data_IF_051601570476
#
_entry.id   IF_051601570476
#
_cell.length_a   1.000
_cell.length_b   1.000
_cell.length_c   1.000
_cell.angle_alpha   90.00
_cell.angle_beta   90.00
_cell.angle_gamma   90.00
#
_symmetry.space_group_name_H-M   'P 1'
#
loop_
_entity.id
_entity.type
_entity.pdbx_description
1 polymer ?
#
# COMPACT_ATOMS: atom_id res chain seq x y z
N UNK A 1 -8.75 24.44 -4.55
CA UNK A 1 -9.32 24.65 -2.95
C UNK A 1 -9.70 23.40 -2.36
N UNK A 2 -9.27 22.90 -1.24
CA UNK A 2 -9.41 21.47 -0.64
C UNK A 2 -11.00 21.38 0.07
N UNK A 3 -11.80 22.06 0.05
CA UNK A 3 -12.18 22.23 1.00
C UNK A 3 -13.44 21.61 0.65
N UNK A 4 -13.78 20.43 1.48
CA UNK A 4 -14.87 19.37 1.44
C UNK A 4 -14.31 17.85 1.34
N UNK A 5 -13.02 18.11 1.27
CA UNK A 5 -11.96 16.45 1.47
C UNK A 5 -12.84 15.46 2.89
N UNK A 6 -12.74 14.47 2.80
CA UNK A 6 -13.15 13.75 3.78
C UNK A 6 -12.20 12.39 3.09
N UNK A 7 -10.80 11.64 4.61
CA UNK A 7 -10.45 10.86 4.18
C UNK A 7 -10.40 9.63 5.53
N UNK A 8 -10.74 8.52 5.09
CA UNK A 8 -11.01 7.58 6.01
C UNK A 8 -10.15 6.59 5.71
N UNK A 9 -9.54 6.08 6.81
CA UNK A 9 -8.44 4.53 7.13
C UNK A 9 -9.21 3.75 7.10
N UNK A 10 -8.77 2.95 6.40
CA UNK A 10 -9.97 1.38 6.74
C UNK A 10 -9.11 0.18 6.53
N UNK A 11 -8.47 -0.27 7.97
CA UNK A 11 -7.78 -1.70 8.13
C UNK A 11 -8.47 -2.19 7.26
N UNK A 12 -7.87 -3.38 6.65
CA UNK A 12 -8.49 -4.40 5.60
C UNK A 12 -7.83 -6.34 5.95
N UNK A 13 -7.19 -6.22 7.39
CA UNK A 13 -6.31 -7.13 7.86
C UNK A 13 -5.21 -7.25 8.31
N UNK A 14 -5.10 -8.21 8.84
CA UNK A 14 -3.42 -8.28 9.48
C UNK A 14 -2.98 -9.51 9.01
N UNK A 15 -1.68 -9.27 8.40
CA UNK A 15 -0.53 -10.38 7.67
C UNK A 15 0.30 -10.75 8.93
N UNK A 16 0.65 -11.92 9.12
CA UNK A 16 2.06 -12.48 9.74
C UNK A 16 3.11 -12.71 8.74
N UNK A 17 4.52 -12.21 9.03
CA UNK A 17 5.56 -12.18 8.25
C UNK A 17 6.95 -12.57 9.37
N UNK A 18 7.90 -12.81 8.90
CA UNK A 18 9.40 -12.65 9.30
C UNK A 18 9.24 -11.41 8.98
N UNK A 19 9.83 -10.25 9.81
CA UNK A 19 9.86 -8.95 9.96
C UNK A 19 11.58 -8.55 8.90
N UNK A 20 11.99 -9.56 8.56
CA UNK A 20 13.11 -9.21 7.81
C UNK A 20 12.97 -8.64 6.42
N UNK A 21 11.59 -9.17 6.17
CA UNK A 21 10.86 -8.80 4.75
C UNK A 21 10.88 -7.49 4.57
N UNK A 22 10.30 -6.64 6.18
CA UNK A 22 10.19 -5.51 5.88
C UNK A 22 11.02 -4.36 6.82
N UNK A 23 12.18 -5.16 7.39
CA UNK A 23 12.90 -4.46 7.90
C UNK A 23 14.73 -4.91 8.38
N UNK A 24 15.50 -4.67 8.14
CA UNK A 24 16.94 -5.39 8.23
C UNK A 24 17.94 -4.16 9.59
N UNK A 25 17.28 -4.49 10.43
CA UNK A 25 17.78 -4.03 11.38
C UNK A 25 19.47 -4.81 12.17
N UNK A 26 20.00 -3.97 12.23
CA UNK A 26 21.24 -4.33 12.66
C UNK A 26 21.29 -5.77 14.20
N UNK A 27 20.61 -5.23 14.76
CA UNK A 27 20.01 -6.25 16.06
C UNK A 27 19.54 -7.53 15.81
N UNK A 28 19.25 -7.43 14.83
CA UNK A 28 18.34 -8.99 13.88
C UNK A 28 19.80 -9.90 14.31
N UNK A 29 19.06 -10.95 14.68
CA UNK A 29 20.52 -12.66 14.50
C UNK A 29 20.18 -13.15 12.87
N UNK A 30 21.60 -12.51 12.62
CA UNK A 30 21.62 -12.54 10.83
C UNK A 30 22.48 -14.51 11.59
N UNK A 31 22.49 -15.32 10.31
CA UNK A 31 23.05 -16.38 9.72
C UNK A 31 24.33 -16.13 9.92
N UNK A 32 25.58 -16.76 10.70
CA UNK A 32 26.45 -17.18 9.93
C UNK A 32 27.32 -18.30 9.95
N UNK A 33 28.32 -18.63 9.77
CA UNK A 33 29.21 -19.61 9.75
C UNK A 33 29.02 -20.97 10.52
N UNK A 34 28.81 -19.88 11.89
CA UNK A 34 29.25 -20.89 12.99
C UNK A 34 27.68 -20.85 13.79
N UNK A 35 26.74 -20.73 13.23
CA UNK A 35 25.34 -20.14 14.22
C UNK A 35 24.23 -20.01 12.64
N UNK A 36 24.34 -21.09 12.06
CA UNK A 36 23.55 -20.92 10.23
C UNK A 36 21.96 -21.13 10.82
N UNK A 37 21.17 -21.19 11.80
CA UNK A 37 19.34 -21.36 12.38
C UNK A 37 19.87 -20.04 13.11
N UNK A 38 18.92 -19.42 12.60
CA UNK A 38 18.42 -18.25 13.09
C UNK A 38 16.97 -18.16 13.48
N UNK A 39 16.29 -17.46 14.15
CA UNK A 39 15.07 -17.71 14.65
C UNK A 39 14.35 -16.57 14.03
N UNK A 40 13.02 -17.20 13.58
CA UNK A 40 12.29 -16.02 12.89
C UNK A 40 11.83 -14.91 13.55
N UNK A 41 11.56 -13.66 13.04
CA UNK A 41 11.47 -12.66 13.58
C UNK A 41 9.89 -12.04 13.66
N UNK A 42 8.74 -13.32 13.42
CA UNK A 42 7.51 -13.50 13.17
C UNK A 42 6.88 -12.26 14.06
N UNK A 43 5.98 -11.23 13.17
CA UNK A 43 5.30 -10.10 13.28
C UNK A 43 3.77 -9.80 12.42
N UNK A 44 3.28 -9.30 13.63
CA UNK A 44 2.17 -8.77 12.61
C UNK A 44 2.40 -7.63 11.33
N UNK A 45 1.46 -7.53 10.14
CA UNK A 45 1.76 -6.67 8.84
C UNK A 45 0.54 -6.52 8.95
N UNK A 46 -0.33 -5.36 9.74
CA UNK A 46 -1.38 -4.93 9.30
C UNK A 46 -1.55 -4.26 7.35
N UNK A 47 -2.24 -4.48 6.92
CA UNK A 47 -2.36 -3.94 5.72
C UNK A 47 -4.07 -2.79 5.92
N UNK A 48 -4.10 -1.56 4.98
CA UNK A 48 -5.08 -0.63 5.67
C UNK A 48 -5.32 0.02 3.77
N UNK A 49 -6.54 0.00 3.25
CA UNK A 49 -6.90 0.76 2.53
C UNK A 49 -7.14 2.07 2.76
N UNK A 50 -7.10 3.43 1.72
CA UNK A 50 -7.95 4.49 2.43
C UNK A 50 -9.01 4.98 1.64
N UNK A 51 -10.19 4.97 1.37
CA UNK A 51 -11.09 5.90 1.03
C UNK A 51 -11.40 7.53 0.70
N UNK A 52 -11.66 8.04 -0.03
CA UNK A 52 -11.65 9.47 -0.17
C UNK A 52 -12.75 10.17 -0.93
N UNK A 53 -13.38 10.85 0.11
CA UNK A 53 -14.81 11.97 -0.54
C UNK A 53 -14.19 12.77 -0.85
N UNK A 54 -14.29 13.17 -2.20
CA UNK A 54 -13.53 14.19 -2.69
C UNK A 54 -15.17 14.84 -3.36
N UNK A 55 -15.20 16.66 -3.45
CA UNK A 55 -16.28 16.84 -4.58
C UNK A 55 -16.29 16.60 -6.07
N UNK A 56 -15.16 16.20 -6.24
CA UNK A 56 -14.65 15.97 -7.70
C UNK A 56 -15.33 14.69 -8.28
N UNK A 57 -15.23 13.20 -6.92
CA UNK A 57 -14.85 12.14 -7.30
C UNK A 57 -14.56 11.09 -5.81
N UNK A 58 -15.15 10.33 -5.98
CA UNK A 58 -14.54 8.76 -4.79
C UNK A 58 -13.66 8.46 -5.18
N UNK A 59 -12.71 8.30 -4.30
CA UNK A 59 -11.21 7.55 -4.95
C UNK A 59 -10.98 6.62 -3.65
N UNK A 60 -10.64 5.60 -4.28
CA UNK A 60 -10.16 3.85 -3.22
C UNK A 60 -8.11 4.33 -3.61
N UNK A 61 -7.70 4.29 -2.27
CA UNK A 61 -5.89 4.13 -2.36
C UNK A 61 -6.43 2.71 -1.90
N UNK A 62 -5.52 1.79 -3.05
CA UNK A 62 -4.78 -0.03 -2.68
C UNK A 62 -6.42 -0.74 -3.08
N UNK A 63 -6.21 -1.77 -2.59
CA UNK A 63 -7.57 -2.77 -2.87
C UNK A 63 -7.48 -3.74 -1.67
N UNK A 64 -6.16 -4.22 -0.62
CA UNK A 64 -6.05 -5.29 0.23
C UNK A 64 -5.60 -6.56 -0.51
N UNK A 65 -5.96 -7.51 0.91
CA UNK A 65 -5.78 -8.53 0.29
C UNK A 65 -6.88 -9.25 -0.01
N UNK A 66 -6.79 -10.47 -1.10
CA UNK A 66 -8.24 -11.00 -1.71
C UNK A 66 -8.68 -11.70 -0.53
N UNK A 67 -10.02 -12.29 -0.77
CA UNK A 67 -10.73 -13.26 0.32
C UNK A 67 -10.58 -14.70 0.39
N UNK A 68 -10.36 -15.00 -1.33
CA UNK A 68 -9.38 -16.73 -1.59
C UNK A 68 -8.07 -16.28 -1.35
N UNK A 69 -7.35 -15.75 -0.98
CA UNK A 69 -5.72 -15.63 -0.68
C UNK A 69 -5.15 -16.63 -0.32
N UNK A 70 -5.67 -17.80 0.57
CA UNK A 70 -4.60 -18.98 0.88
C UNK A 70 -5.10 -19.94 -0.58
N UNK A 71 -6.13 -19.83 -1.29
CA UNK A 71 -5.88 -20.61 -2.77
C UNK A 71 -5.34 -19.54 -3.94
N UNK A 72 -5.40 -18.39 -3.68
CA UNK A 72 -4.68 -17.66 -4.81
C UNK A 72 -3.32 -17.74 -4.24
N UNK A 73 -2.80 -17.62 -4.16
CA UNK A 73 -1.45 -17.36 -3.29
C UNK A 73 -0.53 -18.70 -3.20
N UNK A 74 -1.66 -19.96 -3.33
CA UNK A 74 -0.91 -21.31 -3.37
C UNK A 74 0.13 -21.64 -4.04
N UNK A 75 -0.35 -21.61 -5.42
CA UNK A 75 0.29 -21.94 -6.76
C UNK A 75 2.09 -21.00 -6.28
N UNK A 76 2.47 -19.89 -5.75
CA UNK A 76 3.55 -19.45 -5.88
C UNK A 76 4.04 -19.61 -3.76
N UNK A 77 3.18 -20.19 -3.11
CA UNK A 77 3.40 -20.43 -1.46
C UNK A 77 3.30 -19.31 -0.78
N UNK A 78 3.17 -17.51 -1.10
CA UNK A 78 2.96 -16.70 -0.57
C UNK A 78 1.98 -17.03 0.96
N UNK A 79 1.19 -17.65 0.80
CA UNK A 79 0.45 -17.73 2.14
C UNK A 79 1.07 -18.67 2.97
N UNK A 80 2.12 -19.26 2.93
CA UNK A 80 2.95 -19.71 4.01
C UNK A 80 4.10 -18.69 4.91
N UNK A 81 3.97 -17.57 3.99
CA UNK A 81 5.51 -17.04 4.11
C UNK A 81 4.37 -15.01 4.60
N UNK A 82 2.59 -15.12 4.37
CA UNK A 82 2.29 -13.70 4.68
C UNK A 82 0.95 -14.19 4.92
N UNK A 83 0.72 -15.45 5.67
CA UNK A 83 -0.85 -15.87 6.23
C UNK A 83 -1.76 -14.82 6.60
N UNK A 84 -2.78 -14.46 6.19
CA UNK A 84 -3.27 -13.50 6.78
C UNK A 84 -4.24 -13.86 8.14
N UNK A 85 -4.00 -13.52 9.41
CA UNK A 85 -4.52 -14.52 10.49
C UNK A 85 -5.52 -13.78 11.43
N UNK A 86 -5.86 -12.39 10.79
CA UNK A 86 -6.41 -11.25 11.54
C UNK A 86 -7.27 -10.62 10.72
N UNK A 87 -8.53 -11.24 10.25
CA UNK A 87 -9.41 -10.87 9.05
C UNK A 87 -10.82 -11.24 10.04
N UNK A 88 -11.56 -10.44 9.79
CA UNK A 88 -13.50 -10.43 10.02
C UNK A 88 -13.52 -10.42 8.22
N UNK A 89 -14.99 -10.26 8.54
CA UNK A 89 -15.90 -10.22 7.28
C UNK A 89 -16.24 -8.89 7.24
N UNK A 90 -16.44 -8.05 8.55
CA UNK A 90 -16.53 -6.12 7.72
C UNK A 90 -14.96 -5.45 7.56
N UNK A 91 -14.01 -6.14 7.87
CA UNK A 91 -12.82 -5.99 7.36
C UNK A 91 -12.72 -5.99 5.86
N UNK A 92 -13.06 -6.92 4.73
CA UNK A 92 -12.87 -6.96 3.60
C UNK A 92 -13.17 -5.23 2.94
N UNK A 93 -12.40 -5.69 1.87
CA UNK A 93 -12.90 -3.91 1.13
C UNK A 93 -14.32 -3.43 0.74
N UNK A 94 -14.68 -4.44 0.15
CA UNK A 94 -16.39 -4.38 -0.50
C UNK A 94 -17.20 -4.30 0.83
N UNK A 95 -16.81 -5.39 1.89
CA UNK A 95 -17.98 -4.41 3.06
C UNK A 95 -17.29 -3.51 3.95
N UNK A 96 -16.00 -2.92 3.65
CA UNK A 96 -15.69 -1.18 4.23
C UNK A 96 -16.25 -0.32 3.22
N UNK A 97 -16.58 -0.46 2.22
CA UNK A 97 -17.41 0.20 1.31
C UNK A 97 -18.47 0.35 2.09
N UNK A 98 -19.24 -0.91 1.83
CA UNK A 98 -20.69 -1.25 2.39
C UNK A 98 -21.26 -0.09 3.56
N UNK A 99 -19.77 -0.58 4.63
CA UNK A 99 -20.22 0.37 5.75
C UNK A 99 -19.97 1.77 5.94
N UNK A 100 -19.52 2.23 4.76
CA UNK A 100 -19.56 3.84 4.14
C UNK A 100 -20.54 4.57 3.54
N UNK A 101 -21.36 3.37 3.03
CA UNK A 101 -22.80 3.50 2.13
C UNK A 101 -22.52 3.57 0.57
N UNK A 102 -21.27 2.68 0.58
CA UNK A 102 -20.97 2.61 -1.22
C UNK A 102 -20.48 1.30 -2.02
N UNK A 103 -21.08 0.99 -2.99
CA UNK A 103 -21.04 -0.45 -3.61
C UNK A 103 -19.39 -0.03 -4.42
N UNK A 104 -18.73 -0.99 -4.87
CA UNK A 104 -17.57 -0.58 -5.95
C UNK A 104 -17.81 0.50 -7.42
N UNK A 105 -18.80 0.43 -7.73
CA UNK A 105 -19.23 0.76 -8.78
C UNK A 105 -19.82 2.51 -8.52
N UNK A 106 -19.45 2.55 -7.17
CA UNK A 106 -19.67 4.26 -6.82
C UNK A 106 -18.76 4.97 -6.59
N UNK A 107 -17.17 4.32 -7.28
CA UNK A 107 -15.75 4.66 -7.02
C UNK A 107 -15.07 5.51 -8.45
N UNK A 108 -15.19 6.43 -8.42
CA UNK A 108 -14.81 7.20 -9.76
C UNK A 108 -13.09 6.47 -10.15
N UNK A 109 -12.55 6.68 -8.54
CA UNK A 109 -10.63 6.39 -8.93
C UNK A 109 -10.30 5.20 -8.06
N UNK A 110 -9.85 3.92 -8.88
CA UNK A 110 -8.69 3.29 -7.49
C UNK A 110 -7.47 3.37 -7.82
N UNK A 111 -6.69 3.71 -6.99
CA UNK A 111 -5.28 4.20 -7.32
C UNK A 111 -4.59 2.88 -6.43
N UNK A 112 -4.18 2.79 -7.08
CA UNK A 112 -3.20 1.16 -6.86
C UNK A 112 -1.40 1.94 -6.46
N UNK A 113 -1.02 2.07 -5.58
CA UNK A 113 0.28 2.23 -4.64
C UNK A 113 1.39 1.22 -5.80
N UNK A 114 1.03 -0.15 -6.20
CA UNK A 114 1.89 -1.22 -6.68
C UNK A 114 1.11 -2.26 -6.75
N UNK A 115 1.35 -3.33 -7.62
CA UNK A 115 0.70 -4.77 -8.14
C UNK A 115 0.81 -5.76 -7.24
N UNK A 116 1.35 -5.59 -6.35
CA UNK A 116 1.41 -6.87 -5.16
C UNK A 116 0.23 -7.08 -4.23
N UNK A 117 0.01 -8.85 -3.99
CA UNK A 117 -0.80 -9.43 -3.59
C UNK A 117 -1.81 -8.64 -2.35
N UNK A 118 -1.15 -7.63 -1.73
CA UNK A 118 -1.79 -6.82 -0.74
C UNK A 118 -2.05 -5.85 -0.31
N UNK A 119 -1.81 -5.43 -1.79
CA UNK A 119 -2.25 -3.72 -2.36
C UNK A 119 -3.29 -4.19 -3.56
N UNK A 120 -3.26 -5.41 -4.39
CA UNK A 120 -3.96 -5.28 -5.55
C UNK A 120 -5.20 -6.32 -5.43
N UNK A 121 -4.59 -7.10 -4.54
CA UNK A 121 -5.83 -8.42 -4.16
C UNK A 121 -6.99 -8.47 -4.58
N UNK A 122 -7.85 -7.09 -3.76
CA UNK A 122 -9.23 -7.27 -4.29
C UNK A 122 -9.66 -6.30 -5.29
N UNK A 123 -9.00 -5.65 -6.51
CA UNK A 123 -9.14 -4.92 -7.22
C UNK A 123 -9.66 -5.38 -8.27
N UNK A 124 -9.61 -6.62 -8.59
CA UNK A 124 -10.81 -7.25 -9.58
C UNK A 124 -12.47 -6.68 -9.34
N UNK A 125 -12.48 -6.52 -7.83
CA UNK A 125 -13.76 -5.48 -7.57
C UNK A 125 -14.44 -5.10 -8.51
N UNK A 126 -13.39 -4.06 -9.73
CA UNK A 126 -13.44 -3.07 -10.31
C UNK A 126 -13.46 -3.11 -11.93
N UNK A 127 -13.22 -5.05 -12.28
CA UNK A 127 -13.37 -5.61 -13.26
C UNK A 127 -14.47 -5.10 -14.78
N UNK A 128 -15.40 -5.31 -14.30
CA UNK A 128 -16.63 -5.02 -15.04
C UNK A 128 -17.43 -3.37 -14.40
N UNK A 129 -16.48 -2.71 -13.69
CA UNK A 129 -16.45 -0.77 -14.08
C UNK A 129 -16.33 -0.06 -14.89
N UNK A 130 -17.39 0.78 -15.47
CA UNK A 130 -17.31 1.13 -16.77
C UNK A 130 -16.68 2.69 -16.64
N UNK A 131 -16.66 3.08 -15.21
CA UNK A 131 -17.03 4.61 -15.16
C UNK A 131 -15.36 4.70 -14.18
N UNK A 132 -15.26 4.01 -13.38
CA UNK A 132 -14.29 3.59 -12.57
C UNK A 132 -12.79 3.53 -13.45
N UNK A 133 -11.79 4.99 -13.15
CA UNK A 133 -10.26 4.48 -13.63
C UNK A 133 -9.76 4.08 -12.69
N UNK A 134 -8.97 3.15 -13.19
CA UNK A 134 -8.15 2.15 -11.88
C UNK A 134 -6.61 2.59 -12.59
N UNK A 135 -6.33 3.32 -12.02
CA UNK A 135 -4.72 4.05 -11.85
C UNK A 135 -3.36 3.11 -11.05
N UNK A 136 -2.23 3.09 -12.41
CA UNK A 136 -0.86 2.51 -12.18
C UNK A 136 -0.17 3.46 -12.08
N UNK A 137 1.47 3.25 -11.62
CA UNK A 137 2.61 3.88 -12.39
C UNK A 137 2.57 2.96 -13.68
N UNK A 138 2.97 3.92 -14.79
CA UNK A 138 3.37 3.33 -15.97
C UNK A 138 4.76 2.28 -15.74
N UNK A 139 5.65 2.41 -14.88
CA UNK A 139 7.09 1.44 -14.50
C UNK A 139 6.57 0.14 -13.45
N UNK A 140 5.51 0.43 -12.90
CA UNK A 140 4.34 -0.70 -12.36
C UNK A 140 3.75 -1.47 -13.39
N UNK A 141 3.31 -1.18 -14.06
CA UNK A 141 2.51 -1.52 -15.16
C UNK A 141 3.21 -2.55 -15.96
N UNK A 142 4.57 -1.76 -16.43
CA UNK A 142 5.74 -2.54 -17.38
C UNK A 142 6.17 -3.21 -16.70
N UNK A 143 6.80 -2.86 -15.17
CA UNK A 143 7.49 -3.89 -14.85
C UNK A 143 6.61 -5.51 -14.47
N UNK A 144 4.82 -5.41 -13.97
CA UNK A 144 4.38 -6.53 -13.66
C UNK A 144 3.62 -7.26 -14.69
N UNK A 145 3.59 -6.98 -16.07
CA UNK A 145 3.36 -7.41 -17.00
C UNK A 145 4.33 -8.27 -18.00
N UNK A 146 5.78 -7.77 -17.87
CA UNK A 146 6.59 -8.10 -18.83
C UNK A 146 7.45 -8.54 -17.97
N UNK A 147 7.75 -8.97 -16.70
CA UNK A 147 8.65 -9.96 -16.13
C UNK A 147 8.32 -10.89 -15.43
N UNK A 148 8.42 -11.86 -15.55
CA UNK A 148 8.01 -12.93 -15.07
C UNK A 148 9.29 -13.57 -13.70
N UNK A 149 8.86 -13.96 -12.54
CA UNK A 149 9.98 -14.54 -11.97
C UNK A 149 10.71 -13.60 -10.30
N UNK A 150 10.35 -12.31 -10.58
CA UNK A 150 10.47 -11.07 -9.71
C UNK A 150 10.00 -11.02 -8.91
N UNK A 151 10.23 -10.74 -7.37
CA UNK A 151 9.40 -10.52 -6.15
C UNK A 151 8.78 -11.65 -5.30
N UNK A 152 9.43 -12.89 -5.83
CA UNK A 152 8.81 -14.62 -5.37
C UNK A 152 7.61 -14.65 -5.39
N UNK A 153 7.04 -14.24 -6.56
CA UNK A 153 5.69 -14.19 -6.90
C UNK A 153 4.55 -13.24 -6.45
N UNK A 154 5.14 -11.90 -5.59
CA UNK A 154 4.36 -11.45 -5.10
C UNK A 154 3.25 -10.61 -5.77
N UNK A 155 3.46 -10.40 -7.21
CA UNK A 155 2.65 -9.98 -8.27
C UNK A 155 1.68 -11.23 -8.68
N UNK A 156 0.80 -11.40 -8.11
CA UNK A 156 -0.31 -12.32 -8.46
C UNK A 156 -1.00 -11.53 -10.06
N UNK A 157 -0.84 -11.85 -10.69
CA UNK A 157 -1.50 -11.32 -12.02
C UNK A 157 -3.18 -11.36 -11.99
N UNK A 158 -3.71 -12.19 -11.41
CA UNK A 158 -4.67 -12.65 -11.18
C UNK A 158 -5.92 -11.84 -10.57
N UNK A 159 -4.94 -10.46 -9.89
CA UNK A 159 -5.48 -9.78 -8.84
C UNK A 159 -5.86 -8.31 -9.73
N UNK A 160 -5.44 -8.58 -10.82
CA UNK A 160 -4.71 -7.07 -11.68
C UNK A 160 -5.12 -7.52 -13.50
N UNK A 161 -5.07 -8.54 -13.78
CA UNK A 161 -4.87 -9.19 -15.34
C UNK A 161 -6.23 -9.14 -15.81
N UNK A 162 -7.27 -8.80 -15.43
CA UNK A 162 -8.42 -8.65 -15.84
C UNK A 162 -8.93 -7.12 -15.87
N UNK A 163 -8.28 -6.32 -15.35
CA UNK A 163 -8.31 -4.65 -14.90
C UNK A 163 -8.10 -4.24 -16.64
N UNK A 164 -8.97 -3.06 -17.04
CA UNK A 164 -8.41 -2.19 -17.51
C UNK A 164 -7.35 -0.55 -17.13
N UNK A 165 -6.15 -0.93 -16.92
CA UNK A 165 -5.31 -0.46 -16.13
C UNK A 165 -4.91 0.91 -17.09
N UNK A 166 -5.19 2.45 -16.38
CA UNK A 166 -4.49 3.38 -16.95
C UNK A 166 -3.13 3.51 -16.16
N UNK A 167 -2.43 4.32 -16.91
CA UNK A 167 -0.76 4.40 -16.36
C UNK A 167 -0.28 6.06 -16.12
N UNK A 168 0.19 6.05 -14.81
CA UNK A 168 0.49 7.83 -15.25
C UNK A 168 2.30 7.84 -14.96
N UNK A 169 2.81 9.11 -15.39
CA UNK A 169 4.30 9.22 -15.26
C UNK A 169 4.39 10.31 -13.75
N UNK A 170 5.52 10.00 -13.22
CA UNK A 170 5.96 10.72 -12.10
C UNK A 170 4.79 11.19 -10.90
N UNK A 171 5.04 12.55 -10.26
CA UNK A 171 4.24 12.77 -9.89
C UNK A 171 3.02 13.37 -10.62
N UNK A 172 1.54 13.35 -10.07
CA UNK A 172 0.45 13.50 -10.90
C UNK A 172 -0.65 13.67 -9.90
N UNK A 173 -1.28 14.82 -9.83
CA UNK A 173 -2.94 15.43 -9.39
C UNK A 173 -3.43 14.69 -9.68
N UNK A 174 -3.76 13.99 -9.46
CA UNK A 174 -5.12 13.28 -9.55
C UNK A 174 -6.58 13.35 -9.70
N UNK A 175 -6.90 14.38 -8.35
CA UNK A 175 -7.90 15.83 -8.35
C UNK A 175 -7.40 17.28 -7.17
N UNK A 176 -7.83 18.08 -7.10
CA UNK A 176 -7.28 19.12 -6.56
C UNK A 176 -6.74 18.64 -4.96
N UNK A 177 -5.70 18.72 -4.84
CA UNK A 177 -5.44 18.63 -3.50
C UNK A 177 -4.90 16.67 -3.19
N UNK A 178 -5.03 16.27 -4.09
CA UNK A 178 -5.13 14.37 -4.45
C UNK A 178 -3.71 14.03 -5.03
N UNK A 179 -2.69 13.51 -4.54
CA UNK A 179 -1.39 13.73 -5.64
C UNK A 179 -0.61 12.21 -5.46
N UNK A 180 -0.63 11.52 -6.47
CA UNK A 180 0.24 10.32 -6.82
C UNK A 180 1.88 10.80 -6.50
N UNK A 181 2.33 10.36 -5.61
CA UNK A 181 3.71 10.66 -5.85
C UNK A 181 4.60 9.58 -6.27
N UNK A 182 5.55 9.65 -7.19
CA UNK A 182 6.56 8.31 -7.96
C UNK A 182 7.34 7.89 -6.46
N UNK A 183 7.47 7.31 -6.06
CA UNK A 183 7.90 6.62 -4.94
C UNK A 183 8.63 4.99 -5.78
N UNK A 184 9.75 4.80 -6.17
CA UNK A 184 10.33 3.49 -6.43
C UNK A 184 10.85 2.77 -5.89
N UNK A 185 11.42 1.79 -6.24
CA UNK A 185 12.27 1.14 -5.33
C UNK A 185 12.21 -0.19 -4.31
N UNK A 186 11.13 -0.35 -4.15
CA UNK A 186 10.15 -1.44 -3.49
C UNK A 186 9.83 -2.20 -4.50
N UNK A 187 8.97 -1.79 -5.50
CA UNK A 187 8.96 -2.15 -6.85
C UNK A 187 9.36 -1.49 -8.14
N UNK A 188 9.46 -1.63 -9.51
CA UNK A 188 9.77 -0.72 -10.13
C UNK A 188 9.07 0.87 -10.44
N UNK A 189 7.72 0.55 -9.89
CA UNK A 189 7.09 1.86 -9.93
C UNK A 189 6.25 2.30 -8.71
N UNK A 190 6.20 1.67 -7.69
CA UNK A 190 5.79 2.07 -6.22
C UNK A 190 5.25 3.66 -6.42
N UNK A 191 4.12 3.85 -5.74
CA UNK A 191 3.93 5.09 -5.41
C UNK A 191 3.21 5.43 -4.26
N UNK A 192 3.65 6.60 -3.32
CA UNK A 192 2.30 7.32 -2.23
C UNK A 192 1.71 8.17 -2.65
N UNK A 193 0.65 8.39 -1.87
CA UNK A 193 -0.39 9.04 -1.59
C UNK A 193 -0.42 10.27 -0.64
N UNK A 194 -0.34 11.56 -1.53
CA UNK A 194 -0.46 12.95 -0.94
C UNK A 194 -1.71 13.33 -0.74
N UNK A 195 -2.29 13.80 0.32
CA UNK A 195 -3.66 14.37 0.49
C UNK A 195 -3.32 15.46 1.21
N UNK A 196 -3.84 17.06 0.57
CA UNK A 196 -4.19 18.07 1.59
C UNK A 196 -5.02 18.28 1.78
N UNK A 197 -5.60 18.22 3.35
CA UNK A 197 -6.57 18.22 3.98
C UNK A 197 -6.93 19.50 4.63
N UNK A 198 -8.16 20.24 4.97
CA UNK A 198 -8.33 21.74 5.13
C UNK A 198 -7.82 21.68 6.31
N UNK A 199 -8.74 20.66 7.13
CA UNK A 199 -8.47 20.68 8.81
C UNK A 199 -6.99 19.90 9.60
N UNK A 200 -7.10 19.26 8.64
CA UNK A 200 -5.96 17.68 9.25
C UNK A 200 -4.63 18.65 8.48
N UNK A 201 -4.63 19.29 7.65
CA UNK A 201 -3.11 19.49 6.58
C UNK A 201 -2.78 18.44 5.94
N UNK A 202 -1.63 18.09 5.48
CA UNK A 202 -1.26 17.44 5.03
C UNK A 202 -1.22 15.82 5.41
N UNK A 203 -1.59 15.21 4.64
CA UNK A 203 -1.48 13.31 5.20
C UNK A 203 -0.53 12.62 3.82
N UNK A 204 0.38 11.92 4.21
CA UNK A 204 1.56 11.36 3.09
C UNK A 204 1.54 9.47 3.19
N UNK A 205 0.57 8.83 2.51
CA UNK A 205 0.42 7.49 2.94
C UNK A 205 1.64 6.93 1.79
N UNK A 206 2.84 6.24 2.65
CA UNK A 206 3.73 5.70 1.87
C UNK A 206 3.42 4.36 1.18
N UNK A 207 2.73 3.54 1.56
CA UNK A 207 2.86 2.10 0.91
C UNK A 207 3.75 1.86 1.62
N UNK A 208 4.58 0.59 0.33
CA UNK A 208 5.33 -0.11 0.77
C UNK A 208 7.33 1.09 0.29
N UNK A 209 6.69 2.07 0.28
CA UNK A 209 7.98 3.20 -0.08
C UNK A 209 8.79 3.31 1.49
N UNK A 210 7.63 3.27 2.27
CA UNK A 210 8.19 3.41 4.10
C UNK A 210 7.50 2.11 4.45
N UNK A 211 7.63 0.89 5.23
CA UNK A 211 6.87 -0.08 5.91
C UNK A 211 6.73 0.52 7.20
N UNK A 212 7.77 0.93 7.93
CA UNK A 212 7.85 1.19 9.58
C UNK A 212 8.43 2.45 9.63
N UNK A 213 8.37 2.93 11.04
CA UNK A 213 9.07 3.78 11.13
C UNK A 213 10.34 4.12 11.66
N UNK A 214 11.25 2.61 11.50
CA UNK A 214 12.69 2.58 11.47
C UNK A 214 13.18 2.44 9.87
N UNK A 215 12.11 2.08 9.20
CA UNK A 215 12.38 2.59 7.98
C UNK A 215 12.62 3.99 7.26
N UNK A 216 11.27 4.52 7.53
CA UNK A 216 11.71 6.26 7.80
C UNK A 216 13.10 6.93 8.25
N UNK A 217 13.03 6.46 9.36
CA UNK A 217 14.59 7.02 10.04
C UNK A 217 14.71 8.40 10.32
N UNK A 218 15.77 9.39 10.47
CA UNK A 218 16.98 9.14 9.89
C UNK A 218 17.97 8.15 11.09
N UNK A 219 18.99 7.13 10.62
CA UNK A 219 18.99 7.17 9.13
C UNK A 219 17.76 6.12 8.99
N UNK A 220 17.35 5.93 7.72
CA UNK A 220 16.66 4.93 7.21
C UNK A 220 17.01 3.94 7.00
N UNK A 221 16.40 2.58 7.54
CA UNK A 221 16.69 1.41 7.61
C UNK A 221 16.14 0.39 6.32
N UNK A 222 16.99 -0.22 5.68
CA UNK A 222 16.55 -0.72 4.57
C UNK A 222 15.65 -2.67 4.54
N UNK A 223 15.60 -3.10 4.03
CA UNK A 223 14.19 -4.04 3.51
C UNK A 223 14.54 -5.28 3.02
N UNK A 224 14.58 -6.37 3.01
CA UNK A 224 14.38 -7.73 2.52
C UNK A 224 13.60 -7.52 1.28
N UNK A 225 12.87 -7.04 1.13
CA UNK A 225 11.76 -6.79 -0.07
C UNK A 225 11.82 -5.52 -1.15
N UNK A 226 13.25 -5.46 -1.77
CA UNK A 226 13.16 -4.11 -2.44
C UNK A 226 13.85 -4.42 -4.02
N UNK A 227 13.29 -4.35 -4.70
CA UNK A 227 13.85 -4.42 -5.85
C UNK A 227 15.13 -3.26 -6.38
N UNK A 228 15.07 -2.33 -6.13
CA UNK A 228 15.70 -1.36 -6.46
C UNK A 228 16.21 -0.47 -5.00
N UNK A 229 17.66 -0.67 -4.59
CA UNK A 229 17.66 -0.61 -2.78
C UNK A 229 18.35 1.30 -2.97
N UNK A 230 18.94 1.43 -4.06
CA UNK A 230 19.26 2.76 -4.55
C UNK A 230 17.84 3.97 -4.61
N UNK A 231 16.90 3.74 -5.48
CA UNK A 231 15.80 3.93 -5.63
C UNK A 231 15.18 4.20 -4.41
N UNK A 232 15.25 3.17 -3.74
CA UNK A 232 14.24 3.33 -2.41
C UNK A 232 14.60 4.53 -1.37
N UNK A 233 15.83 4.21 -1.11
CA UNK A 233 16.75 5.31 -0.25
C UNK A 233 16.41 7.15 -0.61
N UNK A 234 16.37 6.79 -1.98
CA UNK A 234 16.14 8.38 -2.53
C UNK A 234 14.83 8.49 -2.53
N UNK A 235 13.69 7.56 -2.81
CA UNK A 235 12.58 7.71 -2.38
C UNK A 235 12.02 7.96 -0.85
N UNK A 236 12.43 7.31 -0.16
CA UNK A 236 12.32 7.80 1.33
C UNK A 236 13.17 9.30 1.80
N UNK A 237 14.08 10.02 1.26
CA UNK A 237 14.42 11.12 1.11
C UNK A 237 13.65 12.20 0.32
N UNK A 238 12.80 11.55 -0.59
CA UNK A 238 11.78 12.40 -1.35
C UNK A 238 11.03 12.39 -0.29
N UNK A 239 10.46 11.62 0.28
CA UNK A 239 8.65 11.37 1.69
C UNK A 239 9.45 12.79 2.18
N UNK A 240 10.42 12.18 3.25
CA UNK A 240 11.06 13.15 3.90
C UNK A 240 11.34 14.58 3.99
N UNK A 241 11.39 15.03 2.30
CA UNK A 241 11.26 16.00 2.09
C UNK A 241 10.43 17.09 1.71
N UNK A 242 9.34 16.56 1.47
CA UNK A 242 7.66 16.93 0.87
C UNK A 242 7.47 16.96 2.23
N UNK A 243 7.38 16.23 3.37
CA UNK A 243 7.27 15.85 4.85
C UNK A 243 7.00 17.15 6.09
N UNK A 244 8.55 17.47 5.61
CA UNK A 244 9.29 18.77 6.19
C UNK A 244 8.75 19.82 5.73
N UNK A 245 8.47 20.56 4.39
CA UNK A 245 7.91 21.98 3.37
C UNK A 245 6.43 21.86 3.86
N UNK A 246 6.12 20.48 4.01
CA UNK A 246 4.45 20.22 4.10
C UNK A 246 4.26 20.42 5.53
N UNK A 247 4.63 20.48 6.24
CA UNK A 247 4.19 19.61 8.11
C UNK A 247 3.77 18.56 8.03
N UNK A 248 3.75 17.62 6.78
CA UNK A 248 2.85 16.59 6.90
C UNK A 248 3.03 15.26 7.73
N UNK A 249 1.87 14.58 7.99
CA UNK A 249 1.62 13.17 8.77
C UNK A 249 2.22 12.80 7.69
N UNK A 250 3.09 11.64 7.92
CA UNK A 250 3.48 10.27 7.19
C UNK A 250 2.85 8.85 7.71
N UNK A 251 2.20 8.56 7.40
CA UNK A 251 1.72 7.06 7.41
C UNK A 251 2.63 5.93 6.62
N UNK A 252 3.17 5.17 7.80
CA UNK A 252 3.63 4.09 7.27
C UNK A 252 2.48 2.87 6.45
N UNK A 253 3.31 1.86 5.38
CA UNK A 253 2.41 0.99 4.84
C UNK A 253 2.08 -0.18 5.93
N UNK A 254 3.03 -0.71 6.89
CA UNK A 254 2.59 -1.81 7.61
C UNK A 254 3.20 -1.92 9.12
N UNK A 255 2.49 -0.34 9.47
CA UNK A 255 2.79 0.04 11.22
C UNK A 255 1.75 -0.30 11.61
N UNK A 256 1.97 -1.53 12.45
CA UNK A 256 0.67 -1.76 13.50
C UNK A 256 0.78 -0.95 14.45
N UNK A 257 1.61 -0.21 15.18
CA UNK A 257 1.34 0.91 16.58
C UNK A 257 0.53 2.07 15.75
N UNK A 258 1.18 2.87 14.51
CA UNK A 258 0.97 3.76 13.71
C UNK A 258 -0.86 3.95 13.65
N UNK A 259 -0.97 2.42 13.21
CA UNK A 259 -2.28 2.14 12.93
C UNK A 259 -3.23 2.19 13.86
N UNK A 260 -3.11 1.78 14.97
CA UNK A 260 -3.90 2.09 16.12
C UNK A 260 -3.99 3.27 16.54
N UNK A 261 -3.08 4.05 16.54
CA UNK A 261 -3.26 5.65 16.41
C UNK A 261 -3.99 6.34 15.63
N UNK A 262 -4.24 5.97 14.68
CA UNK A 262 -5.09 6.80 13.74
C UNK A 262 -6.19 6.71 13.86
N UNK A 263 -7.09 7.65 13.33
CA UNK A 263 -8.44 7.87 13.29
C UNK A 263 -8.80 6.79 12.20
N UNK A 264 -10.16 5.92 11.93
CA UNK A 264 -10.27 4.52 11.29
C UNK A 264 -11.56 4.81 11.10
N UNK A 265 -12.32 4.60 9.94
CA UNK A 265 -13.64 4.59 9.90
C UNK A 265 -14.76 3.87 10.92
N UNK A 266 -16.02 4.64 11.56
CA UNK A 266 -16.50 5.79 10.80
C UNK A 266 -15.84 7.04 10.84
N UNK A 267 -14.60 7.39 11.88
CA UNK A 267 -14.00 8.48 11.77
C UNK A 267 -13.25 9.18 10.30
N UNK A 268 -13.17 10.05 10.04
CA UNK A 268 -12.35 10.92 8.88
C UNK A 268 -11.29 11.96 9.47
N UNK A 269 -10.55 11.89 8.93
CA UNK A 269 -9.38 13.67 8.80
C UNK A 269 -10.19 14.61 7.65
N UNK A 270 -10.75 16.10 7.94
CA UNK A 270 -10.62 16.92 6.59
C UNK A 270 -9.56 17.92 7.23
#
# INVERSE_FOLDING_TARGET
MSDGIKLYVMPTGTMHADLTWLLLRPDMVMADRHNTARPANWAAVPTHCVYIDHPDGKIIWDAGVPRDWEERWGPTGLQEYFPVDEVTEDMWLDSRLKQLGHEPNDIDYLLLSHLHFDHAGQAELWKDATHTKVLCSKDEYDGAFSYEGYSLGAHVKKDYESLTLETVEGDTEVLPGVTLLQTPGHTWGTMSLKVDLPDSGTMIFTSDAIYLAESYGPPAIGAGIVYDSVKWFASVEKIRGIAEETNATVVFGHSGAQLAELKKIPDYYS
#
